data_IF_301410961991
#
_entry.id   IF_301410961991
#
_cell.length_a   1.000
_cell.length_b   1.000
_cell.length_c   1.000
_cell.angle_alpha   90.00
_cell.angle_beta   90.00
_cell.angle_gamma   90.00
#
_symmetry.space_group_name_H-M   'P 1'
#
loop_
_entity.id
_entity.type
_entity.pdbx_description
1 polymer ?
#
# COMPACT_ATOMS: atom_id res chain seq x y z
N UNK A 1 -3.41 -0.02 25.78
CA UNK A 1 -4.21 0.41 26.34
C UNK A 1 -5.89 -0.53 25.38
N UNK A 2 -5.47 -0.94 23.91
CA UNK A 2 -6.45 -1.27 22.89
C UNK A 2 -6.62 -2.35 23.38
N UNK A 3 -5.68 -3.40 23.84
CA UNK A 3 -6.10 -5.01 23.52
C UNK A 3 -7.12 -4.82 25.17
N UNK A 4 -7.09 -4.15 26.16
CA UNK A 4 -7.87 -4.36 27.39
C UNK A 4 -9.05 -3.68 26.59
N UNK A 5 -9.49 -2.94 25.87
CA UNK A 5 -10.49 -2.75 25.66
C UNK A 5 -11.39 -4.03 24.57
N UNK A 6 -10.58 -4.40 24.09
CA UNK A 6 -11.10 -5.76 22.94
C UNK A 6 -11.38 -6.64 23.89
N UNK A 7 -10.84 -6.70 24.97
CA UNK A 7 -10.44 -8.34 25.70
C UNK A 7 -11.77 -8.47 26.27
N UNK A 8 -12.95 -7.81 26.36
CA UNK A 8 -14.59 -7.95 26.91
C UNK A 8 -14.89 -8.58 25.24
N UNK A 9 -14.94 -8.12 24.28
CA UNK A 9 -15.70 -7.91 23.24
C UNK A 9 -15.21 -8.87 21.97
N UNK A 10 -13.70 -8.68 21.65
CA UNK A 10 -13.20 -9.87 20.92
C UNK A 10 -13.63 -11.03 21.33
N UNK A 11 -13.75 -11.73 19.81
CA UNK A 11 -13.75 -13.38 20.57
C UNK A 11 -12.02 -14.26 19.88
N UNK A 12 -11.03 -13.22 19.62
CA UNK A 12 -9.57 -13.62 19.25
C UNK A 12 -8.80 -11.84 19.06
N UNK A 13 -7.96 -12.10 19.78
CA UNK A 13 -7.00 -10.59 19.80
C UNK A 13 -5.70 -11.26 19.31
N UNK A 14 -4.71 -10.52 18.17
CA UNK A 14 -3.52 -10.32 17.87
C UNK A 14 -2.36 -9.37 17.63
N UNK A 15 -1.87 -9.36 18.44
CA UNK A 15 -0.48 -8.62 18.60
C UNK A 15 0.07 -8.75 17.88
N UNK A 16 0.65 -9.00 16.24
CA UNK A 16 1.54 -9.21 15.64
C UNK A 16 2.21 -8.20 14.87
N UNK A 17 1.25 -7.23 15.10
CA UNK A 17 1.82 -5.68 14.17
C UNK A 17 1.65 -4.81 15.65
N UNK A 18 1.94 -5.13 17.11
CA UNK A 18 1.48 -4.21 18.13
C UNK A 18 2.80 -2.99 17.54
N UNK A 19 3.87 -3.74 17.35
CA UNK A 19 5.76 -2.94 17.03
C UNK A 19 5.08 -1.72 16.08
N UNK A 20 3.73 -2.11 15.30
CA UNK A 20 3.70 -0.60 14.05
C UNK A 20 2.35 0.24 14.40
N UNK A 21 2.39 -0.26 15.71
CA UNK A 21 0.98 0.39 16.14
C UNK A 21 -0.71 -0.37 15.93
N UNK A 22 -0.31 -1.69 15.50
CA UNK A 22 -1.74 -2.14 14.61
C UNK A 22 -2.46 -3.60 16.07
N UNK A 23 -3.18 -3.55 16.29
CA UNK A 23 -3.85 -4.64 17.08
C UNK A 23 -5.16 -5.09 16.32
N UNK A 24 -4.81 -6.52 15.87
CA UNK A 24 -5.87 -7.58 15.30
C UNK A 24 -7.06 -7.88 16.07
N UNK A 25 -7.82 -7.89 15.95
CA UNK A 25 -9.41 -8.92 16.57
C UNK A 25 -10.08 -9.34 15.70
N UNK A 26 -11.09 -10.07 16.30
CA UNK A 26 -11.92 -11.08 15.08
C UNK A 26 -13.39 -10.97 16.20
N UNK A 27 -14.38 -10.88 15.54
CA UNK A 27 -15.69 -10.62 16.44
C UNK A 27 -16.57 -10.96 14.99
N UNK A 28 -17.63 -12.64 15.69
CA UNK A 28 -18.79 -12.98 14.91
C UNK A 28 -17.92 -12.84 13.24
N UNK A 29 -16.95 -13.51 13.41
CA UNK A 29 -16.03 -13.90 11.89
C UNK A 29 -15.26 -12.79 11.28
N UNK A 30 -15.84 -11.66 11.51
CA UNK A 30 -15.34 -10.41 11.07
C UNK A 30 -13.89 -10.15 11.77
N UNK A 31 -12.74 -10.23 11.16
CA UNK A 31 -11.69 -9.68 10.88
C UNK A 31 -11.13 -7.98 10.73
N UNK A 32 -10.89 -7.34 12.07
CA UNK A 32 -10.55 -6.22 12.26
C UNK A 32 -9.40 -6.32 12.70
N UNK A 33 -8.56 -4.33 11.63
CA UNK A 33 -7.40 -4.52 12.57
C UNK A 33 -7.47 -2.63 12.95
N UNK A 34 -7.18 -2.66 14.21
CA UNK A 34 -6.87 -1.11 15.22
C UNK A 34 -5.69 -0.76 15.23
N UNK A 35 -5.44 0.53 14.42
CA UNK A 35 -4.53 1.11 13.75
C UNK A 35 -4.16 2.55 14.66
N UNK A 36 -2.96 2.87 15.30
CA UNK A 36 -2.91 4.34 15.67
C UNK A 36 -2.76 5.08 14.38
N UNK A 37 -3.00 6.22 14.10
CA UNK A 37 -2.43 7.14 13.33
C UNK A 37 -0.94 7.52 13.26
N UNK A 38 -0.13 7.65 12.21
CA UNK A 38 0.86 7.87 12.10
C UNK A 38 1.21 8.71 11.10
N UNK A 39 2.65 8.78 11.13
CA UNK A 39 3.46 9.94 9.83
C UNK A 39 4.84 9.04 10.46
N UNK A 40 5.14 8.97 9.38
CA UNK A 40 6.47 8.07 8.61
C UNK A 40 7.28 9.23 8.34
N UNK A 41 7.88 9.49 8.66
CA UNK A 41 9.41 9.95 7.88
C UNK A 41 10.60 9.44 8.04
N UNK A 42 10.95 9.15 6.64
CA UNK A 42 12.31 8.39 6.11
C UNK A 42 13.43 9.06 5.72
N UNK A 43 14.77 8.61 6.51
CA UNK A 43 15.83 9.20 6.12
C UNK A 43 16.68 8.45 4.71
N UNK A 44 16.89 9.18 3.96
CA UNK A 44 17.30 8.79 2.64
C UNK A 44 18.17 7.87 2.74
N UNK A 45 18.74 7.38 3.91
CA UNK A 45 19.69 5.95 4.34
C UNK A 45 19.49 4.85 4.77
N UNK A 46 17.70 4.87 5.35
CA UNK A 46 17.10 4.35 6.35
C UNK A 46 15.98 3.33 5.54
N UNK A 47 16.23 2.16 6.08
CA UNK A 47 14.95 1.34 5.72
C UNK A 47 13.31 1.58 6.83
N UNK A 48 13.74 2.12 7.75
CA UNK A 48 12.71 2.54 9.01
C UNK A 48 12.74 3.55 9.07
N UNK A 49 11.44 3.95 8.92
CA UNK A 49 10.64 4.98 9.06
C UNK A 49 11.00 5.74 10.48
N UNK A 50 10.85 6.73 10.61
CA UNK A 50 11.26 7.02 12.06
C UNK A 50 9.61 7.72 12.66
N UNK A 51 8.95 6.30 13.12
CA UNK A 51 7.55 6.33 13.23
C UNK A 51 7.12 7.36 14.18
N UNK A 52 6.21 8.52 14.38
CA UNK A 52 5.88 9.00 15.11
C UNK A 52 4.14 9.02 15.11
N UNK A 53 3.87 8.25 16.11
CA UNK A 53 2.04 8.32 16.46
C UNK A 53 1.38 9.42 17.14
N UNK A 54 0.31 9.42 16.83
CA UNK A 54 -0.47 10.60 16.96
C UNK A 54 -0.50 11.74 16.03
N UNK A 55 0.09 11.10 14.90
CA UNK A 55 -0.32 12.31 13.31
C UNK A 55 -2.02 12.46 13.24
N UNK A 56 -2.39 13.45 12.62
CA UNK A 56 -3.93 13.82 12.25
C UNK A 56 -4.21 12.37 10.81
N UNK A 57 -5.40 12.32 10.41
CA UNK A 57 -5.98 11.36 9.83
C UNK A 57 -5.87 11.88 8.56
N UNK A 58 -5.09 13.18 7.90
CA UNK A 58 -4.49 13.19 6.58
C UNK A 58 -3.46 13.27 6.52
N UNK A 59 -2.32 13.28 7.38
CA UNK A 59 -1.21 12.83 7.24
C UNK A 59 -0.75 11.17 7.15
N UNK A 60 -2.12 10.58 8.01
CA UNK A 60 -1.97 9.07 7.67
C UNK A 60 -3.18 8.73 6.06
N UNK A 61 -3.57 9.13 5.89
CA UNK A 61 -4.46 8.96 4.45
C UNK A 61 -2.77 9.35 3.24
N UNK A 62 -2.40 10.51 3.39
CA UNK A 62 -1.16 10.84 2.71
C UNK A 62 0.00 9.70 2.16
N UNK A 63 -0.04 9.23 3.48
CA UNK A 63 1.33 8.17 3.26
C UNK A 63 1.04 6.51 2.59
N UNK A 64 -0.20 6.96 2.33
CA UNK A 64 -0.55 5.04 1.65
C UNK A 64 -0.31 5.44 0.43
N UNK A 65 -0.33 4.04 -0.14
CA UNK A 65 -0.01 3.70 -1.39
C UNK A 65 -0.68 4.56 -2.29
N UNK A 66 -1.77 4.13 -2.42
CA UNK A 66 -2.80 4.90 -3.52
C UNK A 66 -4.04 5.52 -3.18
N UNK A 67 -4.49 6.45 -3.97
CA UNK A 67 -5.99 7.19 -3.54
C UNK A 67 -7.46 6.16 -3.19
N UNK A 68 -7.21 5.23 -3.62
CA UNK A 68 -8.42 4.33 -4.08
C UNK A 68 -8.47 3.76 -2.41
N UNK A 69 -6.74 3.51 -1.59
CA UNK A 69 -6.97 3.29 -0.21
C UNK A 69 -6.74 4.42 1.16
N UNK A 70 -6.86 5.68 -0.05
CA UNK A 70 -6.62 6.86 1.20
C UNK A 70 -7.70 7.45 1.45
N UNK A 71 -8.96 6.88 1.66
CA UNK A 71 -10.08 7.06 2.17
C UNK A 71 -10.86 6.48 3.56
N UNK A 72 -11.53 7.60 4.20
CA UNK A 72 -12.06 6.94 5.37
C UNK A 72 -13.07 6.98 5.92
N UNK A 73 -14.24 6.79 7.01
CA UNK A 73 -15.36 6.95 7.31
C UNK A 73 -14.99 6.87 8.40
N UNK A 74 -15.48 8.30 9.45
CA UNK A 74 -15.40 9.12 10.96
C UNK A 74 -16.43 8.63 11.26
N UNK A 75 -16.36 7.85 12.39
CA UNK A 75 -17.45 7.40 13.34
C UNK A 75 -17.35 8.30 14.51
N UNK A 76 -18.19 8.49 15.05
CA UNK A 76 -19.24 7.69 15.36
C UNK A 76 -20.56 8.94 14.06
N UNK A 77 -20.24 9.61 13.39
CA UNK A 77 -20.96 10.53 12.67
C UNK A 77 -21.22 10.17 11.45
N UNK A 78 -20.49 9.16 10.79
CA UNK A 78 -20.30 8.54 9.72
C UNK A 78 -19.75 9.51 8.23
N UNK A 79 -18.78 10.49 8.97
CA UNK A 79 -18.68 11.63 7.84
C UNK A 79 -17.44 10.73 6.99
N UNK A 80 -18.02 11.05 5.57
CA UNK A 80 -17.10 10.07 4.54
C UNK A 80 -15.91 11.46 4.29
N UNK A 81 -14.30 11.02 4.19
CA UNK A 81 -13.40 11.50 4.28
C UNK A 81 -12.61 10.86 3.13
N UNK A 82 -12.50 12.14 2.11
CA UNK A 82 -11.47 11.73 0.51
C UNK A 82 -10.77 12.60 0.10
N UNK A 83 -9.69 12.99 1.40
CA UNK A 83 -9.02 13.93 0.80
C UNK A 83 -7.58 14.18 -0.60
N UNK A 84 -8.07 13.07 -1.33
CA UNK A 84 -7.44 12.43 -2.27
C UNK A 84 -7.35 12.43 -3.90
N UNK A 85 -9.22 12.39 -3.52
CA UNK A 85 -10.09 12.09 -4.89
C UNK A 85 -10.18 10.45 -5.42
N UNK A 86 -9.67 9.68 -3.99
CA UNK A 86 -9.87 8.08 -4.16
C UNK A 86 -11.28 7.67 -4.85
N UNK A 87 -11.99 8.50 -4.36
CA UNK A 87 -13.31 8.16 -4.89
C UNK A 87 -13.65 8.42 -6.27
N UNK A 88 -13.16 9.19 -6.78
CA UNK A 88 -13.11 9.48 -8.60
C UNK A 88 -12.17 8.50 -9.03
N UNK A 89 -11.03 8.75 -8.79
CA UNK A 89 -9.95 7.85 -8.96
C UNK A 89 -10.41 5.90 -8.90
N UNK A 90 -11.08 5.71 -8.42
CA UNK A 90 -12.08 4.54 -7.65
C UNK A 90 -12.86 4.25 -9.36
N UNK A 91 -13.71 5.31 -9.40
CA UNK A 91 -14.86 5.46 -10.54
C UNK A 91 -14.12 5.55 -12.09
N UNK A 92 -13.24 6.39 -12.42
CA UNK A 92 -12.53 6.18 -13.32
C UNK A 92 -11.51 4.69 -13.64
N UNK A 93 -11.80 3.95 -12.97
CA UNK A 93 -10.66 2.65 -12.86
C UNK A 93 -9.00 3.29 -12.91
N UNK A 94 -8.43 4.20 -11.83
CA UNK A 94 -7.27 4.90 -11.91
C UNK A 94 -6.37 4.33 -10.90
N UNK A 95 -5.07 4.03 -11.01
CA UNK A 95 -4.32 3.75 -9.55
C UNK A 95 -3.18 5.43 -10.09
N UNK A 96 -3.76 5.90 -8.68
CA UNK A 96 -2.57 7.44 -8.48
C UNK A 96 -2.10 7.89 -6.87
N UNK A 97 -1.14 7.71 -7.10
CA UNK A 97 -0.45 8.13 -5.49
C UNK A 97 -1.06 9.12 -4.96
N UNK A 98 -1.29 9.38 -3.29
CA UNK A 98 -2.02 10.80 -2.97
C UNK A 98 -1.12 12.26 -3.19
N UNK A 99 0.26 11.37 -3.04
CA UNK A 99 1.63 12.39 -2.97
C UNK A 99 2.63 12.43 -4.37
N UNK A 100 3.38 13.12 -4.25
CA UNK A 100 4.29 12.79 -5.94
C UNK A 100 4.65 11.25 -6.04
N UNK A 101 4.56 10.79 -7.57
CA UNK A 101 4.57 9.24 -7.07
C UNK A 101 6.05 8.92 -6.48
N UNK A 102 7.49 9.83 -7.05
CA UNK A 102 8.47 9.39 -6.86
C UNK A 102 8.54 9.88 -5.12
N UNK A 103 8.02 10.66 -4.47
CA UNK A 103 8.17 10.75 -3.14
C UNK A 103 7.74 9.30 -2.43
N UNK A 104 6.68 9.06 -2.92
CA UNK A 104 5.87 7.66 -2.66
C UNK A 104 6.72 6.50 -2.78
N UNK A 105 7.41 5.96 -3.87
CA UNK A 105 8.04 5.09 -4.33
C UNK A 105 9.33 5.29 -3.68
N UNK A 106 10.13 6.50 -3.42
CA UNK A 106 11.14 6.53 -2.60
C UNK A 106 10.80 6.17 -0.74
N UNK A 107 9.44 6.44 -0.42
CA UNK A 107 9.56 5.86 0.93
C UNK A 107 8.95 4.80 1.36
N UNK A 108 8.36 3.84 -0.14
CA UNK A 108 8.37 2.28 0.03
C UNK A 108 7.96 1.71 -1.81
N UNK A 109 9.95 1.36 -1.86
CA UNK A 109 9.89 1.18 -3.10
C UNK A 109 8.73 -0.26 -3.53
N UNK A 110 8.45 -1.09 -2.76
CA UNK A 110 7.89 -2.46 -3.03
C UNK A 110 5.96 -1.49 -3.46
N UNK A 111 5.51 -0.28 -3.46
CA UNK A 111 4.83 0.32 -3.91
C UNK A 111 4.80 0.33 -5.99
N UNK A 112 5.61 0.63 -6.18
CA UNK A 112 5.99 0.10 -7.43
C UNK A 112 5.31 -1.24 -7.92
N UNK A 113 5.50 -2.58 -7.41
CA UNK A 113 5.06 -3.97 -7.56
C UNK A 113 3.83 -3.53 -7.20
N UNK A 114 3.10 -3.11 -6.37
CA UNK A 114 1.88 -2.90 -5.73
C UNK A 114 1.02 -2.63 -7.09
N UNK A 115 1.69 -1.49 -7.90
CA UNK A 115 0.97 -0.94 -8.33
C UNK A 115 0.85 -2.04 -9.56
N UNK A 116 1.11 -2.82 -10.22
CA UNK A 116 1.64 -3.33 -11.12
C UNK A 116 0.31 -4.83 -10.70
N UNK A 117 0.34 -4.92 -9.53
CA UNK A 117 -0.45 -6.19 -8.79
C UNK A 117 -2.05 -5.42 -9.20
N UNK A 118 -2.20 -4.09 -8.29
CA UNK A 118 -3.73 -3.85 -8.47
C UNK A 118 -4.16 -3.32 -9.94
N UNK A 119 -3.32 -3.18 -10.74
CA UNK A 119 -3.69 -2.68 -12.15
C UNK A 119 -4.06 -4.48 -12.49
N UNK A 120 -3.49 -5.33 -12.47
CA UNK A 120 -4.00 -6.94 -12.73
C UNK A 120 -5.33 -7.15 -11.97
N UNK A 121 -5.07 -6.90 -10.20
CA UNK A 121 -6.21 -7.17 -9.60
C UNK A 121 -7.20 -6.69 -9.38
N UNK A 122 -7.58 -5.48 -9.88
CA UNK A 122 -8.42 -3.88 -10.27
C UNK A 122 -9.56 -3.53 -11.67
N UNK A 123 -8.06 -4.64 -12.30
CA UNK A 123 -8.30 -3.79 -13.62
C UNK A 123 -8.73 -2.38 -13.73
N UNK A 124 -7.70 -1.62 -12.70
CA UNK A 124 -7.20 -0.23 -13.09
C UNK A 124 -5.76 0.19 -13.78
N UNK A 125 -6.00 1.26 -14.49
CA UNK A 125 -4.58 1.90 -15.40
C UNK A 125 -4.19 2.49 -14.17
N UNK A 126 -2.93 2.75 -14.52
CA UNK A 126 -1.31 3.32 -13.60
C UNK A 126 -1.46 4.56 -14.10
N UNK A 127 -1.04 5.32 -13.51
CA UNK A 127 -1.66 6.97 -13.83
C UNK A 127 -0.07 7.10 -14.80
N UNK A 128 -0.11 8.10 -15.37
CA UNK A 128 1.69 7.72 -16.44
C UNK A 128 2.42 8.72 -15.46
N UNK A 129 2.02 9.09 -14.50
CA UNK A 129 2.93 9.93 -14.11
C UNK A 129 3.74 9.02 -12.62
N UNK A 130 3.21 7.74 -12.43
CA UNK A 130 3.31 7.01 -11.39
C UNK A 130 4.46 5.77 -12.19
N UNK A 131 4.29 5.61 -13.73
CA UNK A 131 4.61 4.71 -14.57
C UNK A 131 6.00 5.07 -15.01
N UNK A 132 6.07 6.49 -15.17
CA UNK A 132 7.30 7.17 -15.27
C UNK A 132 8.01 7.12 -14.43
N UNK A 133 8.02 7.58 -12.75
CA UNK A 133 8.09 7.00 -11.59
C UNK A 133 8.75 5.67 -11.66
N UNK A 134 7.91 5.00 -11.75
CA UNK A 134 8.29 3.68 -12.02
C UNK A 134 9.41 2.84 -12.56
N UNK A 135 9.60 3.75 -14.07
CA UNK A 135 10.73 3.78 -15.34
C UNK A 135 11.98 3.91 -14.62
N UNK A 136 11.87 5.33 -14.00
CA UNK A 136 13.47 6.34 -13.30
C UNK A 136 13.39 5.84 -12.13
N UNK A 137 12.57 4.95 -11.15
CA UNK A 137 13.33 4.69 -9.84
C UNK A 137 13.26 3.27 -9.42
N UNK A 138 13.68 1.91 -10.50
CA UNK A 138 13.26 0.74 -11.00
C UNK A 138 14.08 0.03 -9.87
N UNK A 139 15.67 0.57 -9.79
CA UNK A 139 16.50 0.28 -9.10
C UNK A 139 16.24 0.39 -7.64
N UNK A 140 15.52 1.11 -6.98
CA UNK A 140 15.38 1.31 -5.45
C UNK A 140 14.48 -0.07 -5.41
N UNK A 141 13.91 -0.93 -5.96
CA UNK A 141 13.14 -2.31 -5.85
C UNK A 141 14.27 -2.87 -4.86
N UNK A 142 15.69 -3.21 -5.46
CA UNK A 142 16.58 -3.97 -4.56
C UNK A 142 16.61 -3.71 -3.03
N UNK A 143 16.36 -2.72 -2.65
CA UNK A 143 16.51 -2.55 -1.15
C UNK A 143 15.23 -3.04 -0.30
N UNK A 144 14.19 -3.94 -1.21
CA UNK A 144 13.12 -4.41 -0.66
C UNK A 144 13.69 -5.90 -0.49
N UNK A 145 12.74 -6.28 0.64
CA UNK A 145 13.17 -7.72 0.87
C UNK A 145 13.05 -9.33 0.15
N UNK A 146 13.37 -10.09 -1.12
CA UNK A 146 12.71 -11.09 -1.60
C UNK A 146 11.39 -11.50 -1.40
N UNK A 147 11.21 -11.89 -0.01
CA UNK A 147 9.83 -12.45 1.13
C UNK A 147 8.57 -11.43 0.25
N UNK A 148 8.96 -9.74 0.59
CA UNK A 148 8.17 -9.21 0.09
C UNK A 148 7.89 -8.76 -1.24
N UNK A 149 8.71 -8.99 -2.40
CA UNK A 149 8.63 -9.27 -3.96
C UNK A 149 7.68 -10.52 -4.34
N UNK A 150 8.47 -11.36 -3.24
CA UNK A 150 7.58 -12.87 -4.07
C UNK A 150 6.50 -12.67 -3.43
N UNK A 151 5.65 -12.44 -2.29
CA UNK A 151 4.39 -12.34 -2.11
C UNK A 151 3.14 -11.26 -2.59
N UNK A 152 4.02 -9.94 -3.35
CA UNK A 152 3.51 -9.34 -4.22
C UNK A 152 3.20 -10.31 -5.48
N UNK A 153 4.11 -10.82 -5.94
CA UNK A 153 4.34 -11.42 -7.07
C UNK A 153 3.54 -12.94 -7.45
N UNK A 154 3.07 -13.64 -6.39
CA UNK A 154 2.58 -14.43 -6.26
C UNK A 154 1.12 -13.80 -6.45
N UNK A 155 0.39 -12.70 -5.59
CA UNK A 155 -0.65 -12.01 -5.44
C UNK A 155 -1.15 -11.74 -7.03
N UNK A 156 -0.10 -11.15 -7.62
CA UNK A 156 -0.51 -10.71 -9.61
C UNK A 156 -0.44 -11.67 -10.18
N UNK A 157 0.25 -12.83 -9.62
CA UNK A 157 0.17 -13.90 -10.91
C UNK A 157 -1.20 -14.42 -10.22
N UNK A 158 -1.60 -14.60 -9.55
CA UNK A 158 -2.80 -15.41 -9.06
C UNK A 158 -4.28 -14.18 -9.17
N UNK A 159 -3.88 -13.43 -9.90
CA UNK A 159 -5.20 -11.94 -9.96
C UNK A 159 -5.82 -12.78 -11.36
N UNK A 160 -6.82 -11.52 -11.96
CA UNK A 160 -7.89 -12.17 -12.74
C UNK A 160 -7.17 -11.58 -14.27
N UNK A 161 -6.60 -10.67 -14.06
CA UNK A 161 -5.72 -10.37 -15.58
C UNK A 161 -4.06 -10.47 -15.22
N UNK A 162 -3.30 -11.39 -14.77
CA UNK A 162 -1.67 -11.05 -14.37
C UNK A 162 -1.18 -10.61 -15.77
N UNK A 163 -1.71 -10.62 -16.66
CA UNK A 163 -0.34 -10.26 -18.03
C UNK A 163 -0.74 -8.25 -17.91
N UNK A 164 -1.81 -7.63 -17.45
CA UNK A 164 -1.66 -6.19 -17.52
C UNK A 164 -0.46 -6.26 -16.48
N UNK A 165 -0.41 -6.24 -15.19
CA UNK A 165 0.58 -6.20 -14.32
C UNK A 165 2.05 -6.73 -14.80
N UNK A 166 2.48 -8.02 -15.52
CA UNK A 166 3.51 -8.41 -15.52
C UNK A 166 3.94 -7.82 -16.89
N UNK A 167 3.17 -7.10 -17.73
CA UNK A 167 3.55 -6.25 -18.98
C UNK A 167 3.93 -4.67 -18.61
N UNK A 168 3.67 -4.00 -17.55
CA UNK A 168 3.51 -2.85 -16.81
C UNK A 168 5.38 -3.59 -15.96
N UNK A 169 5.18 -4.15 -15.94
CA UNK A 169 6.63 -4.47 -14.93
C UNK A 169 7.58 -4.77 -16.01
N UNK A 170 7.50 -5.51 -17.23
CA UNK A 170 8.59 -5.66 -18.13
C UNK A 170 8.26 -3.86 -18.87
N UNK A 171 7.58 -3.38 -19.01
CA UNK A 171 7.60 -2.27 -19.46
C UNK A 171 8.26 -0.79 -19.06
N UNK A 172 8.44 -1.14 -17.67
CA UNK A 172 8.87 0.09 -17.05
C UNK A 172 10.31 -0.47 -16.45
N UNK A 173 11.28 -1.54 -16.79
CA UNK A 173 12.12 -2.69 -16.63
C UNK A 173 12.24 -2.83 -14.59
N UNK A 174 11.06 -2.84 -14.37
CA UNK A 174 11.18 -3.20 -12.50
C UNK A 174 11.21 -4.55 -12.66
N UNK A 175 10.77 -5.66 -13.77
CA UNK A 175 11.25 -6.86 -13.86
C UNK A 175 12.54 -7.33 -14.00
N UNK A 176 13.71 -6.64 -14.01
CA UNK A 176 14.88 -6.98 -14.79
C UNK A 176 16.02 -7.01 -13.45
N UNK A 177 14.77 -6.65 -12.32
CA UNK A 177 15.98 -6.33 -10.88
C UNK A 177 15.65 -7.64 -10.40
N UNK A 178 14.43 -8.41 -10.26
CA UNK A 178 14.09 -9.44 -9.62
C UNK A 178 14.06 -10.69 -10.32
N UNK A 179 13.27 -10.64 -11.53
CA UNK A 179 12.55 -11.93 -12.80
C UNK A 179 12.82 -11.53 -13.50
N UNK A 180 14.38 -11.73 -14.25
CA UNK A 180 15.16 -11.37 -15.76
C UNK A 180 14.89 -12.27 -16.61
N UNK A 181 14.11 -13.79 -16.10
CA UNK A 181 13.90 -14.50 -17.15
C UNK A 181 12.14 -14.54 -17.62
N UNK A 182 11.71 -13.25 -17.44
CA UNK A 182 10.34 -12.79 -17.81
C UNK A 182 10.44 -12.06 -19.00
N UNK A 183 10.46 -12.60 -20.46
CA UNK A 183 10.75 -11.98 -21.47
C UNK A 183 10.04 -10.33 -22.04
N UNK A 184 11.07 -9.52 -22.19
CA UNK A 184 10.41 -8.02 -23.15
C UNK A 184 9.64 -7.71 -23.89
#
# INVERSE_FOLDING_TARGET
>A
QMPRLLSGWADAIWDVGARFGTIGAEKDGLRLEFTTYRSDRYEPDSRKPDVAYGGDLLSDLGRRDFTVNAMALRLPDRVFVDPFDGLLDLALRRLRTPGAPADSFSDDPLRMLRAARFASQLEMSVDPEAIDAMANMAERIDVVSAERIRDELVKLVLSPKPRTGLQLLVDTGLCQRFLPELPA
#
